data_IF_685055748416
#
_entry.id   IF_685055748416
#
_cell.length_a   1.000
_cell.length_b   1.000
_cell.length_c   1.000
_cell.angle_alpha   90.00
_cell.angle_beta   90.00
_cell.angle_gamma   90.00
#
_symmetry.space_group_name_H-M   'P 1'
#
loop_
_entity.id
_entity.type
_entity.pdbx_description
1 polymer ?
#
# COMPACT_ATOMS: atom_id res chain seq x y z
N UNK A 1 -96.26 -48.80 5.77
CA UNK A 1 -96.84 -47.23 6.45
C UNK A 1 -95.53 -46.13 5.87
N UNK A 2 -96.13 -44.99 5.52
CA UNK A 2 -96.13 -44.98 4.32
C UNK A 2 -95.48 -43.02 4.12
N UNK A 3 -94.98 -42.90 2.97
CA UNK A 3 -95.17 -41.54 2.45
C UNK A 3 -94.40 -40.13 2.73
N UNK A 4 -92.98 -39.62 2.27
CA UNK A 4 -93.07 -38.20 1.85
C UNK A 4 -94.22 -37.50 1.79
N UNK A 5 -93.85 -35.92 2.15
CA UNK A 5 -94.56 -35.37 1.46
C UNK A 5 -93.48 -34.05 0.46
N UNK A 6 -93.68 -34.06 -0.72
CA UNK A 6 -93.01 -33.59 -1.79
C UNK A 6 -94.06 -31.93 -1.71
N UNK A 7 -94.16 -30.96 -2.06
CA UNK A 7 -94.38 -29.70 -2.56
C UNK A 7 -95.66 -29.36 -2.11
N UNK A 8 -95.18 -27.83 -2.48
CA UNK A 8 -96.01 -26.66 -2.84
C UNK A 8 -95.30 -25.49 -3.57
N UNK A 9 -96.01 -24.96 -4.47
CA UNK A 9 -95.84 -24.07 -5.41
C UNK A 9 -96.82 -22.62 -5.17
N UNK A 10 -96.62 -21.82 -5.84
CA UNK A 10 -97.25 -20.71 -6.43
C UNK A 10 -97.09 -19.00 -5.36
N UNK A 11 -96.74 -17.77 -6.01
CA UNK A 11 -96.95 -17.02 -7.08
C UNK A 11 -96.30 -16.06 -7.39
N UNK A 12 -95.87 -16.15 -8.54
CA UNK A 12 -95.77 -14.85 -8.93
C UNK A 12 -97.13 -13.82 -9.12
N UNK A 13 -97.34 -12.44 -9.92
CA UNK A 13 -96.50 -11.49 -10.45
C UNK A 13 -96.15 -9.53 -10.48
N UNK A 14 -95.45 -8.97 -10.90
CA UNK A 14 -95.64 -7.58 -11.38
C UNK A 14 -94.88 -7.65 -12.19
N UNK A 15 -95.65 -6.75 -13.11
CA UNK A 15 -95.35 -6.59 -14.67
C UNK A 15 -94.79 -5.43 -14.76
N UNK A 16 -93.78 -4.86 -15.49
CA UNK A 16 -93.03 -4.54 -16.71
C UNK A 16 -93.41 -2.53 -16.65
N UNK A 17 -92.64 -1.72 -17.79
CA UNK A 17 -92.42 -2.20 -18.84
C UNK A 17 -90.80 -1.23 -19.07
N UNK A 18 -90.26 -1.97 -20.16
CA UNK A 18 -89.34 -1.75 -21.17
C UNK A 18 -89.09 -0.14 -21.36
N UNK A 19 -87.66 0.18 -21.56
CA UNK A 19 -87.39 0.62 -23.09
C UNK A 19 -85.70 -0.32 -23.39
N UNK A 20 -85.96 -1.24 -25.04
CA UNK A 20 -85.90 -0.43 -26.03
C UNK A 20 -84.20 0.03 -26.35
N UNK A 21 -83.71 -0.42 -26.65
CA UNK A 21 -83.87 -1.51 -28.10
C UNK A 21 -82.43 -1.60 -28.25
N UNK A 22 -81.94 -2.84 -28.97
CA UNK A 22 -80.46 -3.69 -29.85
C UNK A 22 -79.63 -2.65 -30.44
N UNK A 23 -78.32 -2.41 -30.55
CA UNK A 23 -77.66 -3.18 -31.18
C UNK A 23 -75.65 -3.66 -31.26
N UNK A 24 -75.43 -4.45 -31.63
CA UNK A 24 -74.35 -4.70 -32.31
C UNK A 24 -73.02 -5.14 -31.09
N UNK A 25 -72.68 -6.40 -31.36
CA UNK A 25 -71.54 -7.22 -31.81
C UNK A 25 -70.17 -6.33 -31.86
N UNK A 26 -68.92 -6.57 -31.01
CA UNK A 26 -67.96 -7.16 -31.14
C UNK A 26 -67.17 -8.11 -30.12
N UNK A 27 -67.11 -9.32 -30.88
CA UNK A 27 -67.13 -10.16 -30.00
C UNK A 27 -65.29 -10.49 -29.66
N UNK A 28 -65.11 -10.66 -28.43
CA UNK A 28 -64.24 -11.36 -28.49
C UNK A 28 -64.28 -12.68 -27.05
N UNK A 29 -64.53 -13.76 -27.35
CA UNK A 29 -64.19 -14.52 -25.50
C UNK A 29 -63.09 -14.38 -25.19
N UNK A 30 -62.97 -15.23 -23.72
CA UNK A 30 -62.37 -16.00 -23.21
C UNK A 30 -62.93 -15.64 -21.93
N UNK A 31 -63.36 -17.01 -21.54
CA UNK A 31 -63.58 -17.64 -20.02
C UNK A 31 -62.27 -18.21 -19.19
N UNK A 32 -62.35 -17.45 -17.82
CA UNK A 32 -60.80 -17.09 -17.18
C UNK A 32 -60.16 -18.67 -17.05
N UNK A 33 -58.73 -18.24 -16.49
CA UNK A 33 -57.94 -18.99 -15.90
C UNK A 33 -56.78 -18.06 -15.00
N UNK A 34 -56.95 -18.90 -13.44
CA UNK A 34 -55.35 -18.55 -12.53
C UNK A 34 -54.61 -17.54 -13.00
N UNK A 35 -54.73 -16.58 -12.74
CA UNK A 35 -53.45 -15.42 -11.76
C UNK A 35 -52.33 -16.55 -11.70
N UNK A 36 -51.53 -16.52 -13.16
CA UNK A 36 -50.66 -17.23 -13.14
C UNK A 36 -49.26 -15.41 -12.81
N UNK A 37 -48.69 -16.24 -11.51
CA UNK A 37 -47.25 -14.90 -11.60
C UNK A 37 -46.63 -15.13 -12.71
N UNK A 38 -46.67 -14.62 -14.01
CA UNK A 38 -45.56 -14.33 -14.67
C UNK A 38 -44.45 -13.58 -14.34
N UNK A 39 -42.86 -14.03 -14.32
CA UNK A 39 -41.70 -13.52 -13.89
C UNK A 39 -41.53 -12.48 -15.08
N UNK A 40 -41.75 -11.09 -14.69
CA UNK A 40 -41.48 -9.94 -15.73
C UNK A 40 -39.44 -10.19 -15.89
N UNK A 41 -39.52 -11.13 -16.98
CA UNK A 41 -38.02 -10.45 -18.07
C UNK A 41 -37.65 -9.14 -18.10
N UNK A 42 -37.87 -8.36 -17.32
CA UNK A 42 -36.61 -7.31 -17.39
C UNK A 42 -35.16 -7.58 -18.24
N UNK A 43 -34.98 -7.70 -18.90
CA UNK A 43 -33.44 -8.05 -19.56
C UNK A 43 -32.64 -7.38 -18.95
N UNK A 44 -31.74 -8.14 -18.06
CA UNK A 44 -30.93 -7.50 -17.10
C UNK A 44 -29.85 -6.93 -18.31
N UNK A 45 -29.75 -5.80 -18.49
CA UNK A 45 -28.58 -5.28 -19.21
C UNK A 45 -27.34 -6.05 -18.57
N UNK A 46 -26.58 -6.99 -19.36
CA UNK A 46 -25.52 -7.39 -18.26
C UNK A 46 -24.40 -6.59 -18.74
N UNK A 47 -24.13 -5.59 -17.64
CA UNK A 47 -22.91 -4.46 -17.65
C UNK A 47 -22.02 -5.40 -18.63
N UNK A 48 -21.63 -4.36 -20.16
CA UNK A 48 -20.22 -4.79 -20.66
C UNK A 48 -19.35 -5.40 -19.69
N UNK A 49 -18.21 -6.20 -20.42
CA UNK A 49 -17.03 -6.62 -19.68
C UNK A 49 -16.04 -5.37 -19.30
N UNK A 50 -15.70 -5.25 -18.30
CA UNK A 50 -14.68 -3.76 -18.78
C UNK A 50 -13.46 -4.40 -19.32
N UNK A 51 -12.90 -3.18 -19.69
CA UNK A 51 -11.79 -2.89 -20.54
C UNK A 51 -10.86 -3.41 -19.41
N UNK A 52 -8.82 -3.46 -19.86
CA UNK A 52 -7.97 -2.92 -19.09
C UNK A 52 -8.42 -1.47 -18.28
N UNK A 53 -8.06 -1.48 -16.97
CA UNK A 53 -8.15 -0.59 -16.00
C UNK A 53 -6.98 0.47 -16.65
N UNK A 54 -7.91 1.61 -16.54
CA UNK A 54 -6.90 2.53 -17.00
C UNK A 54 -5.27 3.02 -16.08
N UNK A 55 -4.46 3.85 -16.60
CA UNK A 55 -3.18 3.98 -15.80
C UNK A 55 -2.89 5.55 -16.29
N UNK A 56 -1.97 6.29 -14.90
CA UNK A 56 -1.56 7.45 -15.81
C UNK A 56 -0.32 7.61 -16.30
N UNK A 57 0.30 5.94 -16.57
CA UNK A 57 1.56 5.98 -17.43
C UNK A 57 1.33 5.58 -18.65
N UNK A 58 0.14 4.79 -19.20
CA UNK A 58 0.03 4.73 -20.90
C UNK A 58 -0.37 5.70 -21.34
N UNK A 59 -0.85 5.63 -22.83
CA UNK A 59 -0.46 5.82 -23.49
C UNK A 59 -1.51 5.51 -24.55
N UNK A 60 -2.54 6.55 -24.69
CA UNK A 60 -4.17 5.87 -25.78
C UNK A 60 -4.55 6.84 -26.85
N UNK A 61 -4.41 6.10 -27.63
CA UNK A 61 -4.61 6.75 -29.23
C UNK A 61 -6.17 6.92 -29.57
N UNK A 62 -6.92 7.15 -30.30
CA UNK A 62 -8.36 7.47 -30.65
C UNK A 62 -8.56 6.04 -30.87
N UNK A 63 -9.82 6.08 -30.45
CA UNK A 63 -10.43 4.44 -30.31
C UNK A 63 -10.12 3.83 -29.29
N UNK A 64 -9.17 3.65 -28.51
CA UNK A 64 -8.57 3.08 -27.45
C UNK A 64 -9.66 2.97 -26.06
N UNK A 65 -9.61 2.12 -25.48
CA UNK A 65 -10.69 1.56 -24.67
C UNK A 65 -9.94 1.62 -23.23
N UNK A 66 -10.39 2.26 -21.93
CA UNK A 66 -9.98 1.57 -20.51
C UNK A 66 -10.83 2.12 -19.69
N UNK A 67 -10.66 0.95 -18.49
CA UNK A 67 -11.99 0.79 -17.72
C UNK A 67 -11.60 2.16 -16.54
N UNK A 68 -12.56 2.67 -16.12
CA UNK A 68 -12.13 3.73 -14.81
C UNK A 68 -13.37 3.84 -13.62
N UNK A 69 -13.71 3.89 -12.86
CA UNK A 69 -14.65 3.93 -11.96
C UNK A 69 -15.80 3.52 -12.04
N UNK A 70 -15.81 1.96 -12.50
CA UNK A 70 -17.34 1.14 -12.89
C UNK A 70 -17.36 1.63 -14.63
N UNK A 71 -17.05 2.10 -15.24
CA UNK A 71 -17.03 2.40 -16.88
C UNK A 71 -16.32 2.29 -17.35
N UNK A 72 -16.16 1.91 -18.66
CA UNK A 72 -15.17 1.58 -20.29
C UNK A 72 -15.22 3.01 -20.54
N UNK A 73 -14.05 3.72 -21.12
CA UNK A 73 -14.31 4.66 -21.94
C UNK A 73 -13.31 4.28 -23.00
N UNK A 74 -13.58 5.52 -23.71
CA UNK A 74 -12.86 5.51 -25.11
C UNK A 74 -12.37 7.06 -25.24
N UNK A 75 -10.96 6.83 -25.70
CA UNK A 75 -10.02 8.00 -26.15
C UNK A 75 -10.42 8.47 -27.48
N UNK A 76 -10.62 9.80 -27.29
CA UNK A 76 -11.26 10.24 -28.98
C UNK A 76 -9.88 11.28 -29.64
N UNK A 77 -8.43 11.58 -28.96
CA UNK A 77 -7.29 11.17 -29.71
C UNK A 77 -6.68 11.22 -28.50
N UNK A 78 -5.16 10.96 -29.07
CA UNK A 78 -3.89 10.89 -27.88
C UNK A 78 -3.93 11.43 -26.20
N UNK A 79 -3.49 10.74 -25.54
CA UNK A 79 -3.86 11.14 -24.40
C UNK A 79 -2.49 10.44 -23.43
N UNK A 80 -2.32 10.64 -22.34
CA UNK A 80 -1.57 10.26 -21.53
C UNK A 80 -1.83 10.93 -20.10
N UNK A 81 -1.83 10.17 -18.73
CA UNK A 81 -2.27 10.63 -17.57
C UNK A 81 -3.04 11.64 -17.55
N UNK A 82 -4.12 11.54 -18.20
CA UNK A 82 -5.50 12.71 -18.25
C UNK A 82 -6.55 11.09 -17.79
N UNK A 83 -7.31 11.57 -16.45
CA UNK A 83 -8.25 10.83 -15.98
C UNK A 83 -9.26 10.55 -16.78
N UNK A 84 -9.80 9.52 -17.12
CA UNK A 84 -10.94 9.29 -17.55
C UNK A 84 -12.19 9.76 -16.53
N UNK A 85 -13.54 10.63 -17.05
CA UNK A 85 -14.35 11.20 -16.47
C UNK A 85 -14.19 12.07 -15.72
N UNK A 86 -13.13 12.86 -16.01
CA UNK A 86 -12.53 14.16 -15.90
C UNK A 86 -11.90 15.12 -17.33
N UNK A 87 -11.28 14.88 -17.92
CA UNK A 87 -10.75 15.07 -18.83
C UNK A 87 -11.47 14.54 -20.28
N UNK A 88 -11.93 15.51 -21.11
CA UNK A 88 -12.44 15.49 -21.98
C UNK A 88 -12.01 15.02 -23.50
N UNK A 89 -11.10 14.30 -23.17
CA UNK A 89 -10.14 13.50 -24.26
C UNK A 89 -11.03 11.96 -24.24
N UNK A 90 -11.85 11.98 -23.34
CA UNK A 90 -12.03 10.75 -22.55
C UNK A 90 -14.20 10.36 -23.00
N UNK A 91 -14.58 9.57 -23.88
CA UNK A 91 -16.01 9.31 -24.13
C UNK A 91 -16.46 8.08 -23.58
N UNK A 92 -17.37 8.58 -22.30
CA UNK A 92 -18.22 7.30 -22.31
C UNK A 92 -18.37 6.16 -22.95
N UNK A 93 -18.41 5.22 -22.60
CA UNK A 93 -18.60 4.13 -23.65
C UNK A 93 -19.39 3.10 -22.39
N UNK A 94 -19.77 3.38 -21.58
CA UNK A 94 -21.05 2.78 -20.86
C UNK A 94 -20.65 2.66 -19.35
N UNK A 95 -21.37 1.19 -18.47
CA UNK A 95 -21.41 1.02 -17.43
C UNK A 95 -20.48 -0.33 -17.49
N UNK A 96 -19.68 -0.64 -16.80
CA UNK A 96 -18.93 -1.98 -16.76
C UNK A 96 -18.64 -2.75 -15.93
N UNK A 97 -19.03 -4.07 -15.87
CA UNK A 97 -19.03 -5.24 -14.58
C UNK A 97 -20.32 -5.21 -13.98
N UNK A 98 -20.52 -6.33 -13.36
CA UNK A 98 -22.32 -7.04 -13.57
C UNK A 98 -22.69 -5.93 -11.88
N UNK A 99 -23.76 -5.44 -12.31
CA UNK A 99 -24.23 -4.62 -11.09
C UNK A 99 -24.61 -5.28 -10.28
N UNK A 100 -23.99 -4.90 -9.01
CA UNK A 100 -25.03 -4.89 -7.66
C UNK A 100 -24.41 -3.39 -6.83
N UNK A 101 -25.54 -2.58 -7.16
CA UNK A 101 -26.13 -1.34 -6.03
C UNK A 101 -24.48 -1.12 -5.19
N UNK A 102 -23.83 -0.03 -6.18
CA UNK A 102 -22.99 1.17 -5.78
C UNK A 102 -24.00 2.47 -4.72
N UNK A 103 -24.06 2.66 -3.94
CA UNK A 103 -24.69 3.68 -2.61
C UNK A 103 -23.51 3.31 -1.85
N UNK A 104 -23.13 4.02 -1.27
CA UNK A 104 -21.85 4.78 -0.46
C UNK A 104 -21.86 3.43 0.81
N UNK A 105 -20.91 2.47 0.87
CA UNK A 105 -21.25 1.76 1.84
C UNK A 105 -20.62 2.20 2.69
N UNK A 106 -21.62 2.60 3.58
CA UNK A 106 -21.46 2.68 5.30
C UNK A 106 -20.92 1.59 5.73
N UNK A 107 -19.58 1.73 6.34
CA UNK A 107 -19.66 0.66 7.36
C UNK A 107 -20.55 0.46 8.49
N UNK A 108 -21.26 -0.24 8.67
CA UNK A 108 -21.76 -0.39 9.93
C UNK A 108 -21.11 -1.64 11.10
N UNK A 109 -20.60 -0.83 12.02
CA UNK A 109 -19.39 -1.53 12.82
C UNK A 109 -20.52 -1.37 14.51
N UNK A 110 -20.93 -1.94 15.44
CA UNK A 110 -21.18 -1.93 16.76
C UNK A 110 -20.31 -0.83 16.95
N UNK A 111 -21.65 0.08 17.98
CA UNK A 111 -20.87 1.38 19.05
C UNK A 111 -19.82 0.75 20.00
N UNK A 112 -18.52 1.30 20.31
CA UNK A 112 -17.80 0.73 21.44
C UNK A 112 -18.64 1.36 22.95
N UNK A 113 -18.11 0.18 24.02
CA UNK A 113 -18.95 0.06 24.70
C UNK A 113 -17.68 -0.38 25.94
N UNK A 114 -17.92 0.71 26.87
CA UNK A 114 -16.71 1.16 28.06
C UNK A 114 -16.65 -0.05 29.15
N UNK A 115 -15.34 -1.27 29.19
CA UNK A 115 -14.61 -1.54 29.77
C UNK A 115 -15.62 -2.86 29.23
N UNK A 116 -16.06 -3.12 28.38
CA UNK A 116 -16.22 -4.51 27.29
C UNK A 116 -14.40 -4.98 26.21
N UNK A 117 -14.10 -6.22 26.70
CA UNK A 117 -13.54 -6.88 26.22
C UNK A 117 -13.57 -6.79 24.55
N UNK A 118 -12.50 -6.44 23.92
CA UNK A 118 -12.40 -6.98 22.38
C UNK A 118 -11.25 -7.39 22.17
N UNK A 119 -11.31 -8.70 20.73
CA UNK A 119 -10.77 -9.09 19.96
C UNK A 119 -9.68 -8.66 19.25
N UNK A 120 -8.34 -9.06 19.15
CA UNK A 120 -7.68 -7.90 18.09
C UNK A 120 -8.29 -8.38 16.73
N UNK A 121 -8.08 -7.40 15.78
CA UNK A 121 -9.51 -7.80 14.84
C UNK A 121 -10.74 -6.68 14.74
N UNK A 122 -11.31 -6.55 15.66
CA UNK A 122 -12.60 -6.00 16.16
C UNK A 122 -12.70 -5.08 15.69
N UNK A 123 -13.72 -4.35 15.46
CA UNK A 123 -14.22 -3.04 14.55
C UNK A 123 -15.35 -2.29 15.28
N UNK A 124 -15.33 -0.94 15.77
CA UNK A 124 -16.05 -0.32 17.01
C UNK A 124 -16.26 1.01 15.84
N UNK A 125 -17.23 1.81 16.32
CA UNK A 125 -17.54 3.14 16.00
C UNK A 125 -17.49 3.94 17.27
N UNK A 126 -16.93 4.72 17.61
CA UNK A 126 -16.40 5.48 18.88
C UNK A 126 -17.50 6.50 18.92
N UNK A 127 -18.06 7.67 19.99
CA UNK A 127 -19.10 8.49 19.99
C UNK A 127 -18.23 9.43 19.65
N UNK A 128 -16.94 9.38 18.94
CA UNK A 128 -16.60 11.01 18.08
C UNK A 128 -17.08 11.00 17.03
N UNK A 129 -18.03 9.85 16.16
CA UNK A 129 -18.15 9.52 15.16
C UNK A 129 -17.27 8.06 14.38
N UNK A 130 -16.01 7.94 14.49
CA UNK A 130 -14.96 7.35 14.16
C UNK A 130 -15.10 6.25 14.16
N UNK A 131 -14.53 5.34 13.21
CA UNK A 131 -14.04 3.69 13.49
C UNK A 131 -13.16 3.58 14.01
N UNK A 132 -12.64 2.30 15.01
CA UNK A 132 -11.38 2.11 15.60
C UNK A 132 -11.42 0.44 15.39
N UNK A 133 -10.39 -0.23 15.19
CA UNK A 133 -9.89 -1.71 15.20
C UNK A 133 -8.95 -1.59 15.94
N UNK A 134 -9.42 -2.87 16.57
CA UNK A 134 -8.51 -3.52 17.90
C UNK A 134 -7.41 -4.08 17.74
N UNK A 135 -6.02 -3.32 17.30
CA UNK A 135 -4.69 -3.81 17.32
C UNK A 135 -4.68 -4.97 18.00
N UNK A 136 -4.84 -5.61 19.28
CA UNK A 136 -4.43 -6.11 20.24
C UNK A 136 -5.52 -6.52 20.87
N UNK A 137 -5.67 -7.80 21.65
CA UNK A 137 -6.65 -7.99 22.96
C UNK A 137 -6.60 -6.60 23.75
N UNK A 138 -7.91 -5.93 23.99
CA UNK A 138 -8.90 -5.17 24.39
C UNK A 138 -9.39 -5.22 25.49
N UNK A 139 -9.03 -4.87 27.63
CA UNK A 139 -9.71 -5.33 28.06
C UNK A 139 -10.90 -4.07 28.09
N UNK A 140 -11.32 -3.20 26.93
CA UNK A 140 -12.26 -2.32 27.49
C UNK A 140 -11.68 -0.81 27.27
N UNK A 141 -10.38 -0.68 27.33
CA UNK A 141 -9.98 1.07 27.07
C UNK A 141 -10.29 1.45 26.40
N UNK A 142 -10.27 2.89 26.19
CA UNK A 142 -10.90 3.61 25.27
C UNK A 142 -9.99 4.36 23.68
N UNK A 143 -10.88 4.03 22.77
CA UNK A 143 -10.28 4.04 21.65
C UNK A 143 -9.47 5.57 21.37
N UNK A 144 -9.75 6.44 22.11
CA UNK A 144 -8.84 8.13 21.65
C UNK A 144 -8.12 8.20 23.03
N UNK A 145 -7.52 7.11 23.99
CA UNK A 145 -6.92 7.50 24.96
C UNK A 145 -5.80 6.51 24.59
N UNK A 146 -5.74 5.23 24.01
CA UNK A 146 -4.56 4.16 23.97
C UNK A 146 -4.69 3.27 22.67
N UNK A 147 -3.55 4.17 21.79
CA UNK A 147 -2.85 4.05 20.54
C UNK A 147 -2.29 2.33 20.08
N UNK A 148 -2.13 2.27 21.74
CA UNK A 148 -1.74 0.76 21.77
C UNK A 148 -2.89 -0.17 21.52
N UNK A 149 -4.05 -0.13 21.65
CA UNK A 149 -5.28 -0.77 21.36
C UNK A 149 -6.06 -0.79 20.53
N UNK A 150 -5.95 0.39 20.02
CA UNK A 150 -6.99 0.70 19.19
C UNK A 150 -5.94 1.78 17.83
N UNK A 151 -6.80 1.33 16.71
CA UNK A 151 -5.98 2.14 15.58
C UNK A 151 -7.35 2.46 14.56
N UNK A 152 -7.21 4.25 14.23
CA UNK A 152 -8.44 5.01 13.89
C UNK A 152 -8.60 3.41 12.12
N UNK A 153 -9.72 3.25 11.56
CA UNK A 153 -10.46 2.81 10.78
C UNK A 153 -11.43 3.56 9.37
N UNK A 154 -11.29 3.59 8.31
CA UNK A 154 -11.76 4.00 7.24
C UNK A 154 -12.67 2.70 6.53
N UNK A 155 -13.81 3.00 6.25
CA UNK A 155 -14.56 2.03 5.65
C UNK A 155 -14.88 2.25 3.81
N UNK A 156 -14.39 1.24 3.37
CA UNK A 156 -14.54 0.66 1.86
C UNK A 156 -13.09 0.20 1.32
N UNK A 157 -12.04 0.17 2.17
CA UNK A 157 -10.95 -0.98 1.36
C UNK A 157 -11.02 -2.26 2.00
N UNK A 158 -10.69 -2.95 1.23
CA UNK A 158 -9.84 -3.91 1.83
C UNK A 158 -8.74 -4.00 1.61
N UNK A 159 -8.11 -4.37 3.49
CA UNK A 159 -6.44 -3.86 3.29
C UNK A 159 -5.87 -3.87 2.92
N UNK A 160 -4.94 -3.20 2.29
CA UNK A 160 -3.24 -3.75 2.25
C UNK A 160 -3.26 -3.48 3.50
N UNK A 161 -2.35 -4.25 3.80
CA UNK A 161 -1.47 -4.14 5.05
C UNK A 161 -0.72 -2.78 5.68
N UNK A 162 -1.26 -2.55 7.12
CA UNK A 162 -1.57 -1.28 7.35
C UNK A 162 0.30 -0.07 7.21
N UNK A 163 0.19 1.03 7.42
CA UNK A 163 1.32 1.52 7.32
C UNK A 163 1.77 2.30 6.01
N UNK A 164 1.51 3.25 6.00
CA UNK A 164 2.70 4.11 4.82
C UNK A 164 2.44 3.96 3.69
N UNK A 165 1.97 2.64 3.22
CA UNK A 165 2.89 2.03 1.46
C UNK A 165 4.13 1.58 1.98
N UNK A 166 4.63 1.12 2.48
CA UNK A 166 5.98 0.77 2.50
C UNK A 166 6.06 -0.73 3.16
N UNK A 167 6.49 -1.41 2.60
CA UNK A 167 6.95 -3.06 2.21
C UNK A 167 7.23 -3.76 3.59
N UNK A 168 7.66 -2.92 4.51
CA UNK A 168 8.22 -3.54 5.99
C UNK A 168 7.26 -2.88 7.06
N UNK A 169 6.44 -3.54 7.95
CA UNK A 169 5.73 -3.39 8.87
C UNK A 169 6.54 -2.79 10.28
N UNK A 170 6.38 -1.90 11.31
CA UNK A 170 7.07 -1.11 12.42
C UNK A 170 7.14 -2.54 13.24
N UNK A 171 6.35 -3.77 13.34
CA UNK A 171 6.69 -5.17 14.12
C UNK A 171 7.36 -5.65 13.61
N UNK A 172 7.77 -5.79 11.81
CA UNK A 172 8.56 -6.51 11.38
C UNK A 172 9.91 -5.35 11.40
N UNK A 173 10.42 -4.23 11.54
CA UNK A 173 11.33 -3.44 11.72
C UNK A 173 12.02 -3.94 13.12
N UNK A 174 11.08 -4.34 14.14
CA UNK A 174 11.37 -4.41 15.33
C UNK A 174 12.01 -6.02 15.47
N UNK A 175 11.81 -6.94 14.36
CA UNK A 175 12.03 -8.15 14.88
C UNK A 175 13.09 -7.96 14.22
N UNK A 176 13.38 -7.51 13.15
CA UNK A 176 14.77 -7.27 12.01
C UNK A 176 15.86 -6.43 13.28
N UNK A 177 15.41 -5.67 14.24
CA UNK A 177 16.25 -4.61 14.96
C UNK A 177 16.12 -5.00 16.27
N UNK A 178 16.17 -5.73 17.13
CA UNK A 178 15.66 -5.99 18.52
C UNK A 178 15.76 -5.71 19.43
N UNK A 179 17.62 -5.10 19.17
CA UNK A 179 18.80 -4.41 19.91
C UNK A 179 18.97 -2.92 19.84
N UNK A 180 18.80 -2.32 18.89
CA UNK A 180 18.63 -0.95 18.34
C UNK A 180 19.12 -0.02 19.35
N UNK A 181 19.66 0.72 18.77
CA UNK A 181 19.64 2.37 19.76
C UNK A 181 18.05 3.41 19.52
N UNK A 182 17.70 2.99 20.64
CA UNK A 182 15.98 4.15 20.44
C UNK A 182 16.65 5.49 19.11
N UNK A 183 17.65 6.02 18.87
CA UNK A 183 17.82 6.57 17.91
C UNK A 183 17.26 6.29 16.73
N UNK A 184 17.28 5.21 16.45
CA UNK A 184 16.84 4.61 14.77
C UNK A 184 15.63 4.27 15.44
N UNK A 185 14.36 5.35 14.85
CA UNK A 185 12.90 5.01 14.69
C UNK A 185 12.17 4.53 13.35
N UNK A 186 11.27 3.53 13.45
CA UNK A 186 10.59 3.07 12.28
C UNK A 186 9.88 4.50 11.76
N UNK A 187 9.39 5.42 12.71
CA UNK A 187 9.30 6.93 12.06
C UNK A 187 10.13 7.72 11.28
N UNK A 188 11.19 7.45 11.83
CA UNK A 188 12.19 8.14 11.11
C UNK A 188 12.61 7.23 9.79
N UNK A 189 12.83 6.21 9.63
CA UNK A 189 12.63 5.38 8.35
C UNK A 189 12.03 5.79 7.45
N UNK A 190 10.28 5.58 7.81
CA UNK A 190 9.33 5.62 7.01
C UNK A 190 9.03 7.10 6.15
N UNK A 191 9.43 8.30 7.31
CA UNK A 191 9.53 9.86 7.31
C UNK A 191 10.77 9.88 5.65
N UNK A 192 12.16 9.20 6.12
CA UNK A 192 12.61 9.39 5.14
C UNK A 192 12.57 8.80 3.25
N UNK A 193 11.65 7.79 3.20
CA UNK A 193 10.99 7.11 2.10
C UNK A 193 10.70 8.17 0.73
N UNK A 194 9.61 9.72 1.55
CA UNK A 194 9.75 10.00 0.39
C UNK A 194 10.98 10.81 -0.34
N UNK A 195 12.16 11.27 0.20
CA UNK A 195 13.14 11.63 -0.67
C UNK A 195 13.71 10.67 -1.89
N UNK A 196 13.30 9.50 -1.65
CA UNK A 196 13.36 8.75 -2.88
C UNK A 196 12.27 7.22 -3.04
N UNK A 197 11.21 8.06 -4.19
CA UNK A 197 10.01 7.55 -4.15
C UNK A 197 9.71 5.92 -4.77
N UNK A 198 10.81 5.72 -5.26
CA UNK A 198 11.60 4.05 -6.20
C UNK A 198 11.88 3.20 -5.32
N UNK A 199 12.37 3.47 -4.30
CA UNK A 199 12.90 2.56 -3.13
C UNK A 199 12.15 2.07 -2.72
N UNK A 200 11.97 0.44 -3.19
CA UNK A 200 10.91 -0.55 -2.23
C UNK A 200 9.42 -0.42 -2.81
N UNK A 201 9.54 0.36 -3.78
CA UNK A 201 8.13 0.65 -4.45
C UNK A 201 7.97 0.11 -6.35
N UNK A 202 9.37 -0.52 -6.33
CA UNK A 202 9.62 -0.36 -8.04
C UNK A 202 9.71 -2.19 -8.26
N UNK A 203 9.15 -2.24 -9.22
CA UNK A 203 8.92 -3.69 -9.35
C UNK A 203 8.01 -4.44 -9.02
N UNK A 204 7.98 -5.75 -8.86
CA UNK A 204 6.80 -6.93 -7.95
C UNK A 204 7.33 -6.91 -6.72
N UNK A 205 5.65 -6.68 -5.86
CA UNK A 205 5.98 -7.09 -3.85
C UNK A 205 6.88 -7.90 -3.60
N UNK A 206 7.40 -9.16 -4.78
CA UNK A 206 8.81 -9.54 -4.11
C UNK A 206 9.80 -8.76 -4.30
N UNK A 207 10.03 -8.19 -5.33
CA UNK A 207 11.55 -7.40 -5.51
C UNK A 207 11.65 -6.01 -4.70
N UNK A 208 10.57 -5.68 -4.13
CA UNK A 208 10.01 -4.74 -3.16
C UNK A 208 10.59 -5.14 -1.86
N UNK A 209 10.11 -6.48 -1.41
CA UNK A 209 10.32 -6.79 -0.23
C UNK A 209 11.91 -7.59 -0.04
N UNK A 210 12.68 -7.94 -1.63
CA UNK A 210 13.93 -8.33 -1.58
C UNK A 210 14.92 -6.98 -1.02
N UNK A 211 14.58 -5.77 -2.08
CA UNK A 211 15.06 -4.85 -1.97
C UNK A 211 14.96 -4.08 -0.72
N UNK A 212 13.92 -3.99 -0.07
CA UNK A 212 13.87 -3.43 1.66
C UNK A 212 14.29 -4.42 2.36
N UNK A 213 14.34 -5.43 2.32
CA UNK A 213 15.59 -6.44 3.30
C UNK A 213 16.99 -6.88 2.76
N UNK A 214 16.95 -6.22 1.50
CA UNK A 214 19.16 -5.57 1.31
C UNK A 214 19.29 -4.24 1.53
N UNK A 215 18.77 -3.56 1.76
CA UNK A 215 18.84 -2.24 2.20
C UNK A 215 19.03 -2.38 3.74
N UNK A 216 18.32 -3.30 4.48
CA UNK A 216 18.09 -2.46 5.79
C UNK A 216 19.52 -3.53 6.72
N UNK A 217 19.52 -4.74 5.91
CA UNK A 217 20.36 -6.08 5.80
C UNK A 217 22.03 -5.64 5.89
N UNK A 218 22.40 -4.98 4.97
CA UNK A 218 23.15 -4.06 4.79
C UNK A 218 23.74 -3.06 6.02
N UNK A 219 22.21 -1.98 6.29
CA UNK A 219 22.30 -1.43 7.93
C UNK A 219 22.83 -2.42 9.03
N UNK A 220 21.93 -3.07 8.82
CA UNK A 220 22.25 -4.08 10.36
C UNK A 220 23.50 -4.48 10.23
N UNK A 221 24.43 -4.32 9.39
CA UNK A 221 25.90 -4.91 9.22
C UNK A 221 26.40 -3.93 9.75
N UNK A 222 26.41 -2.61 9.04
CA UNK A 222 27.37 -1.36 9.02
C UNK A 222 27.24 -1.00 10.80
N UNK A 223 25.79 -1.04 11.79
CA UNK A 223 25.80 -0.01 12.50
C UNK A 223 25.39 -1.70 13.92
N UNK A 224 25.74 -2.82 13.73
CA UNK A 224 25.94 -3.91 14.48
C UNK A 224 24.28 -3.97 14.87
N UNK A 225 23.31 -3.88 13.96
CA UNK A 225 22.15 -4.25 13.99
C UNK A 225 21.58 -2.60 14.59
N UNK A 226 21.66 -1.79 14.07
CA UNK A 226 21.21 -0.26 15.02
C UNK A 226 21.69 -0.48 16.01
N UNK A 227 22.71 -0.58 16.87
CA UNK A 227 23.23 -0.74 18.28
C UNK A 227 23.90 1.15 18.32
N UNK A 228 24.98 0.99 17.14
CA UNK A 228 25.84 2.17 16.82
C UNK A 228 25.20 3.25 16.04
N UNK A 229 25.15 4.96 16.18
CA UNK A 229 25.07 6.09 15.82
C UNK A 229 26.26 5.98 15.30
N UNK A 230 26.99 6.45 15.59
CA UNK A 230 28.66 6.69 14.74
C UNK A 230 29.71 5.62 15.52
N UNK A 231 30.33 5.49 14.33
CA UNK A 231 31.84 5.14 14.34
C UNK A 231 32.38 4.89 15.48
N UNK A 232 32.67 3.63 16.17
CA UNK A 232 33.10 3.32 17.46
C UNK A 232 35.04 3.89 18.11
N UNK A 233 35.77 3.49 16.71
CA UNK A 233 37.29 3.58 16.64
C UNK A 233 37.34 5.64 17.00
N UNK A 234 37.37 5.99 17.97
CA UNK A 234 37.51 7.73 17.66
C UNK A 234 38.79 8.18 17.61
N UNK A 235 39.63 7.22 17.69
CA UNK A 235 40.95 7.31 17.13
C UNK A 235 41.27 7.10 15.30
N UNK A 236 40.26 6.73 15.19
CA UNK A 236 40.24 7.02 13.28
C UNK A 236 39.44 8.36 12.69
N UNK A 237 38.79 9.12 13.69
CA UNK A 237 38.00 10.22 13.19
C UNK A 237 38.47 11.41 12.90
N UNK A 238 40.12 12.10 13.23
CA UNK A 238 40.79 12.50 12.01
C UNK A 238 41.17 11.96 10.80
N UNK A 239 40.62 10.98 10.10
CA UNK A 239 41.06 10.47 8.85
C UNK A 239 40.34 10.78 8.07
N UNK A 240 39.09 11.19 8.08
CA UNK A 240 38.10 11.26 6.91
C UNK A 240 37.83 12.62 6.92
N UNK A 241 39.01 13.37 6.62
CA UNK A 241 38.86 14.92 6.17
C UNK A 241 40.05 14.74 5.28
N UNK A 242 39.49 14.78 3.80
CA UNK A 242 40.25 14.67 2.39
C UNK A 242 40.44 16.18 2.48
N UNK A 243 41.69 16.84 2.55
CA UNK A 243 42.31 18.36 2.45
C UNK A 243 42.26 18.60 1.14
N UNK A 244 42.19 17.50 -0.18
CA UNK A 244 42.73 18.08 -1.22
C UNK A 244 41.23 18.58 -2.12
N UNK A 245 39.90 18.02 -1.20
CA UNK A 245 38.82 18.66 -1.56
C UNK A 245 38.73 20.41 -1.22
N UNK A 246 38.15 21.21 -2.60
CA UNK A 246 38.39 22.87 -2.58
C UNK A 246 37.79 23.12 -1.75
N UNK A 247 36.27 22.75 -0.93
CA UNK A 247 36.19 22.93 -0.11
C UNK A 247 36.39 22.73 1.30
N UNK A 248 37.62 21.90 1.52
CA UNK A 248 38.01 21.84 2.45
C UNK A 248 37.00 20.95 3.57
N UNK A 249 37.61 20.99 5.03
CA UNK A 249 36.55 20.18 5.93
C UNK A 249 35.97 21.28 7.01
N UNK A 250 35.10 22.25 6.67
CA UNK A 250 34.66 23.51 7.64
C UNK A 250 34.02 23.35 9.14
N UNK A 251 33.43 22.15 9.14
CA UNK A 251 33.14 21.13 10.45
C UNK A 251 34.42 20.44 11.50
N UNK A 252 35.59 20.76 10.76
CA UNK A 252 36.78 20.30 11.29
C UNK A 252 37.42 18.81 11.00
N UNK A 253 38.30 18.96 11.07
CA UNK A 253 39.34 17.50 10.33
C UNK A 253 38.80 16.65 10.85
N UNK A 254 38.67 16.46 12.39
CA UNK A 254 37.98 15.24 12.75
C UNK A 254 36.19 15.38 13.18
N UNK A 255 35.50 15.62 11.99
CA UNK A 255 34.06 15.73 12.07
C UNK A 255 33.05 14.87 11.39
N UNK A 256 34.15 14.41 10.05
CA UNK A 256 33.45 13.97 9.39
C UNK A 256 33.50 11.77 9.32
N UNK A 257 33.48 11.15 10.54
CA UNK A 257 33.71 10.31 10.65
C UNK A 257 32.82 9.35 10.45
N UNK A 258 32.50 7.78 10.57
CA UNK A 258 31.12 7.51 10.04
C UNK A 258 30.14 7.51 10.48
N UNK A 259 28.73 8.15 10.54
CA UNK A 259 27.18 8.50 10.94
C UNK A 259 26.38 7.26 10.31
N UNK A 260 25.33 7.37 11.25
CA UNK A 260 24.19 7.01 10.82
C UNK A 260 24.14 5.09 9.99
N UNK A 261 22.67 5.04 9.67
CA UNK A 261 22.43 3.32 9.32
C UNK A 261 23.34 2.97 7.91
N UNK A 262 23.99 3.82 7.00
CA UNK A 262 25.31 3.56 6.17
C UNK A 262 26.50 3.83 6.18
N UNK A 263 27.29 4.41 8.16
CA UNK A 263 28.00 4.58 8.64
C UNK A 263 28.89 5.96 7.30
N UNK A 264 27.68 7.19 7.14
CA UNK A 264 28.31 8.05 5.93
C UNK A 264 29.91 8.48 6.61
N UNK A 265 30.51 8.56 5.79
CA UNK A 265 32.04 8.73 6.20
C UNK A 265 32.80 9.83 5.30
N UNK A 266 33.99 10.53 5.34
CA UNK A 266 34.17 11.58 4.65
C UNK A 266 33.52 12.86 3.88
N UNK A 267 34.30 14.23 4.40
CA UNK A 267 34.04 15.35 3.70
C UNK A 267 33.30 15.54 2.43
N UNK A 268 33.36 14.50 1.35
CA UNK A 268 33.03 14.46 0.07
C UNK A 268 31.98 14.23 0.17
N UNK A 269 31.57 12.64 0.69
CA UNK A 269 29.95 12.04 0.72
C UNK A 269 29.31 13.20 1.50
N UNK A 270 29.79 13.58 2.85
CA UNK A 270 28.40 14.82 3.53
C UNK A 270 28.59 15.66 2.67
N UNK A 271 29.24 16.31 2.25
CA UNK A 271 28.66 17.14 0.84
C UNK A 271 27.90 16.77 -0.16
N UNK A 272 28.28 15.48 -1.21
CA UNK A 272 27.44 14.90 -2.47
C UNK A 272 26.40 14.87 -1.43
N UNK A 273 25.96 14.01 -0.09
CA UNK A 273 24.60 13.69 0.23
C UNK A 273 23.85 15.26 0.82
N UNK A 274 24.28 16.00 0.89
CA UNK A 274 24.26 17.52 1.49
C UNK A 274 23.19 17.63 0.72
N UNK A 275 23.92 17.81 -0.66
CA UNK A 275 23.41 18.83 -1.86
C UNK A 275 22.12 17.90 -2.41
N UNK A 276 22.28 16.78 -2.56
CA UNK A 276 20.97 15.85 -3.22
C UNK A 276 19.83 15.60 -2.06
N UNK A 277 19.76 15.73 -0.88
CA UNK A 277 19.07 15.89 0.10
C UNK A 277 18.56 18.16 0.34
N UNK A 278 19.53 18.21 -0.05
CA UNK A 278 19.01 19.66 0.79
C UNK A 278 19.25 20.31 1.95
N UNK A 279 20.49 19.82 2.58
CA UNK A 279 20.72 19.57 4.31
C UNK A 279 21.80 19.97 3.68
N UNK A 280 22.28 20.73 4.85
CA UNK A 280 23.91 21.38 4.47
C UNK A 280 24.22 20.55 5.81
N UNK A 281 25.07 19.32 5.17
CA UNK A 281 25.82 18.16 5.64
C UNK A 281 27.16 18.31 5.90
N UNK A 282 27.53 18.95 4.89
CA UNK A 282 29.62 19.42 5.00
C UNK A 282 29.31 20.48 6.63
N UNK A 283 28.30 21.95 6.67
CA UNK A 283 29.29 22.57 7.59
C UNK A 283 28.62 22.03 8.96
N UNK A 284 27.45 21.19 9.06
CA UNK A 284 26.83 20.23 10.32
C UNK A 284 26.55 18.76 10.08
N UNK A 285 27.68 18.17 10.22
CA UNK A 285 27.72 17.16 10.20
C UNK A 285 26.88 16.00 10.86
N UNK A 286 27.06 16.84 12.05
CA UNK A 286 26.00 16.16 13.28
C UNK A 286 24.78 15.78 13.15
N UNK A 287 24.38 16.49 12.17
CA UNK A 287 22.89 16.23 11.97
C UNK A 287 22.82 14.70 11.73
N UNK A 288 23.46 14.08 10.96
CA UNK A 288 23.58 12.58 10.94
C UNK A 288 23.27 11.67 12.00
N UNK A 289 23.82 11.92 12.96
CA UNK A 289 23.45 11.35 14.63
C UNK A 289 22.63 12.33 15.33
N UNK A 290 22.20 13.39 15.56
CA UNK A 290 20.92 13.99 16.42
C UNK A 290 19.35 13.91 15.52
N UNK A 291 19.76 13.48 14.38
CA UNK A 291 18.36 13.86 13.29
C UNK A 291 18.41 12.77 12.58
N UNK A 292 17.23 11.40 13.58
CA UNK A 292 16.81 10.02 12.83
C UNK A 292 16.78 10.20 11.11
N UNK A 293 15.39 11.14 10.78
CA UNK A 293 15.32 11.07 9.92
C UNK A 293 16.12 12.07 8.48
N UNK A 294 17.25 12.55 9.09
CA UNK A 294 18.59 13.03 8.14
C UNK A 294 19.04 11.90 7.84
N UNK A 295 19.66 10.67 9.25
CA UNK A 295 20.25 9.63 9.03
C UNK A 295 19.72 8.63 8.49
N UNK A 296 18.08 8.36 8.45
CA UNK A 296 17.49 7.62 7.18
C UNK A 296 18.09 8.47 5.99
N UNK A 297 17.59 9.60 5.52
CA UNK A 297 17.99 9.91 4.13
C UNK A 297 19.28 9.84 3.97
N UNK A 298 20.10 9.74 4.73
CA UNK A 298 21.73 9.22 3.99
C UNK A 298 22.02 8.09 3.58
N UNK A 299 21.56 7.02 4.61
CA UNK A 299 21.37 5.75 3.84
C UNK A 299 20.57 5.68 2.80
N UNK A 300 19.24 6.08 2.54
CA UNK A 300 18.59 5.83 1.21
C UNK A 300 19.68 6.49 0.09
N UNK A 301 19.87 8.04 0.48
CA UNK A 301 20.72 8.70 -0.44
C UNK A 301 22.00 7.61 -1.46
N UNK A 302 22.80 6.96 -0.43
CA UNK A 302 23.30 6.19 -0.70
C UNK A 302 22.89 4.87 -1.48
N UNK A 303 22.04 3.97 -1.21
CA UNK A 303 21.21 3.41 -1.56
C UNK A 303 21.05 3.40 -3.29
N UNK A 304 20.54 4.34 -3.18
CA UNK A 304 19.58 4.88 -4.24
C UNK A 304 20.68 5.79 -5.64
N UNK A 305 21.98 6.22 -5.05
CA UNK A 305 22.53 6.95 -5.77
C UNK A 305 23.90 6.81 -5.97
N UNK A 306 24.50 5.72 -5.26
CA UNK A 306 25.83 5.73 -5.26
C UNK A 306 26.60 4.63 -5.70
N UNK A 307 27.49 4.34 -6.20
CA UNK A 307 27.96 2.89 -6.70
C UNK A 307 28.76 2.07 -5.93
N UNK A 308 29.48 3.66 -4.98
CA UNK A 308 30.93 3.34 -3.97
C UNK A 308 31.79 2.49 -4.91
N UNK A 309 32.51 1.49 -4.71
CA UNK A 309 33.54 0.73 -4.99
C UNK A 309 32.97 -0.62 -6.21
N UNK A 310 31.75 -0.61 -6.16
CA UNK A 310 30.78 -1.18 -7.40
C UNK A 310 30.35 -0.45 -9.02
N UNK A 311 29.64 -0.80 -9.35
CA UNK A 311 29.14 -0.59 -10.91
C UNK A 311 27.59 0.09 -11.14
N UNK A 312 27.13 -0.28 -10.09
CA UNK A 312 26.03 0.11 -10.31
C UNK A 312 25.01 0.50 -8.66
N UNK A 313 24.09 1.20 -8.68
CA UNK A 313 23.67 1.33 -7.21
C UNK A 313 23.12 0.30 -6.67
N UNK A 314 23.02 0.59 -5.50
CA UNK A 314 22.27 -1.13 -4.81
C UNK A 314 21.04 -1.04 -5.02
N UNK A 315 20.19 0.03 -5.02
CA UNK A 315 18.61 0.11 -6.06
C UNK A 315 18.52 -1.00 -7.46
N UNK A 316 20.11 -0.53 -8.17
CA UNK A 316 19.62 -0.67 -9.56
C UNK A 316 19.66 -2.46 -9.35
N UNK A 317 20.54 -2.83 -8.42
CA UNK A 317 21.12 -4.30 -8.20
C UNK A 317 20.27 -4.96 -7.93
N UNK A 318 19.14 -4.64 -7.08
CA UNK A 318 17.92 -5.60 -6.53
C UNK A 318 16.44 -5.16 -8.26
N UNK A 319 16.78 -4.18 -8.10
CA UNK A 319 15.55 -3.77 -8.91
C UNK A 319 15.30 -4.45 -10.80
N UNK A 320 17.02 -4.68 -10.78
CA UNK A 320 17.29 -5.13 -11.76
C UNK A 320 17.75 -6.61 -11.90
N UNK A 321 17.79 -7.24 -10.87
CA UNK A 321 17.74 -8.65 -10.53
C UNK A 321 19.52 -8.80 -10.74
N UNK A 322 20.21 -8.06 -10.84
CA UNK A 322 21.75 -8.68 -10.48
C UNK A 322 22.08 -8.95 -9.02
N UNK A 323 21.46 -8.86 -8.29
CA UNK A 323 21.69 -9.87 -6.70
C UNK A 323 22.12 -8.88 -5.71
N UNK A 324 22.25 -9.55 -4.36
CA UNK A 324 22.43 -8.61 -3.34
C UNK A 324 23.80 -8.49 -3.05
N UNK A 325 24.84 -9.35 -3.63
CA UNK A 325 26.56 -9.30 -3.96
C UNK A 325 26.70 -8.10 -4.68
N UNK A 326 25.79 -7.99 -5.57
CA UNK A 326 26.49 -6.00 -6.14
C UNK A 326 26.44 -4.92 -5.43
N UNK A 327 24.72 -5.70 -4.40
CA UNK A 327 24.94 -4.55 -3.13
C UNK A 327 25.98 -4.38 -2.00
N UNK A 328 26.66 -5.08 -1.75
CA UNK A 328 27.94 -5.31 -0.53
C UNK A 328 29.16 -4.95 -1.54
N UNK A 329 29.12 -5.31 -2.87
CA UNK A 329 29.97 -4.51 -3.60
C UNK A 329 30.24 -3.05 -3.88
N UNK A 330 29.19 -2.47 -3.85
CA UNK A 330 28.80 -1.25 -3.70
C UNK A 330 28.85 -0.77 -2.75
N UNK A 331 28.78 -1.17 -1.32
CA UNK A 331 29.06 -0.36 -0.24
C UNK A 331 30.42 -0.67 0.27
N UNK A 332 31.00 -1.73 0.53
CA UNK A 332 32.20 -2.10 0.67
C UNK A 332 33.31 -3.16 -0.03
N UNK A 333 32.82 -2.92 -1.30
CA UNK A 333 33.35 -4.44 -2.11
C UNK A 333 35.02 -4.05 -2.27
N UNK A 334 35.67 -2.86 -2.35
CA UNK A 334 37.00 -3.44 -2.07
C UNK A 334 37.55 -3.88 -1.01
N UNK A 335 37.21 -3.53 0.18
CA UNK A 335 37.87 -4.77 1.02
C UNK A 335 37.24 -5.93 1.31
N UNK A 336 36.10 -5.98 1.10
CA UNK A 336 35.48 -7.36 1.62
C UNK A 336 35.13 -8.59 0.14
N UNK A 337 34.61 -8.04 -0.82
CA UNK A 337 34.76 -8.79 -2.26
C UNK A 337 36.03 -9.49 -2.60
N UNK A 338 35.82 -10.50 -3.93
CA UNK A 338 36.86 -11.64 -4.57
C UNK A 338 37.70 -12.24 -3.49
N UNK A 339 37.08 -12.49 -2.53
CA UNK A 339 37.95 -13.46 -1.62
C UNK A 339 38.68 -12.17 -0.58
N UNK A 340 38.27 -10.68 0.17
CA UNK A 340 38.74 -9.82 0.43
C UNK A 340 38.35 -10.46 2.01
N UNK A 341 37.50 -10.48 2.42
CA UNK A 341 36.84 -11.09 3.68
C UNK A 341 35.84 -11.57 3.24
N UNK A 342 35.86 -13.49 3.19
CA UNK A 342 34.22 -13.88 2.97
C UNK A 342 33.53 -13.81 4.47
N UNK A 343 34.29 -13.77 5.63
CA UNK A 343 33.37 -13.67 6.71
C UNK A 343 32.51 -12.71 6.85
N UNK A 344 32.41 -11.16 6.10
CA UNK A 344 32.42 -10.17 6.51
C UNK A 344 30.63 -10.56 5.45
N UNK A 345 31.38 -10.48 4.37
CA UNK A 345 30.11 -11.22 2.95
C UNK A 345 29.12 -12.16 3.66
N UNK A 346 29.74 -13.12 4.02
CA UNK A 346 29.25 -14.04 4.84
C UNK A 346 27.64 -13.38 5.82
N UNK A 347 28.12 -13.07 6.70
CA UNK A 347 27.34 -12.16 7.56
C UNK A 347 26.07 -10.95 7.21
N UNK A 348 26.83 -10.33 6.17
CA UNK A 348 25.83 -9.61 5.43
C UNK A 348 24.54 -10.51 4.60
N UNK A 349 25.07 -11.29 4.21
CA UNK A 349 24.19 -12.38 3.33
C UNK A 349 23.40 -13.28 4.78
N UNK A 350 24.07 -13.46 5.44
CA UNK A 350 23.06 -14.23 6.64
C UNK A 350 22.05 -13.58 7.12
N UNK A 351 22.10 -11.76 7.27
CA UNK A 351 21.48 -10.85 7.86
C UNK A 351 19.99 -10.67 6.26
N UNK A 352 20.82 -10.73 5.23
CA UNK A 352 19.61 -10.70 4.15
C UNK A 352 18.67 -11.74 3.71
N UNK A 353 19.19 -13.16 4.38
CA UNK A 353 18.02 -14.40 4.04
C UNK A 353 17.40 -14.27 5.65
N UNK A 354 17.68 -14.09 6.64
CA UNK A 354 16.85 -13.42 7.79
C UNK A 354 15.70 -12.15 7.85
N UNK A 355 16.28 -11.35 6.89
CA UNK A 355 15.11 -10.50 6.57
C UNK A 355 14.44 -10.61 5.47
N UNK A 356 14.78 -11.56 4.14
CA UNK A 356 13.76 -12.04 3.09
C UNK A 356 12.87 -13.26 4.30
N UNK A 357 13.39 -13.76 5.09
CA UNK A 357 12.25 -14.60 5.71
C UNK A 357 10.95 -14.10 6.54
N UNK A 358 11.40 -12.97 7.16
CA UNK A 358 10.79 -12.18 8.28
C UNK A 358 9.58 -11.24 7.16
N UNK A 359 9.92 -10.98 5.81
CA UNK A 359 9.20 -10.37 4.77
C UNK A 359 8.42 -11.20 4.04
N UNK A 360 8.61 -12.54 4.12
CA UNK A 360 7.84 -13.68 3.69
C UNK A 360 7.97 -13.57 2.14
N UNK A 361 9.39 -13.18 1.97
CA UNK A 361 9.68 -13.42 -0.07
C UNK A 361 11.03 -13.89 0.24
N UNK A 362 11.81 -14.03 -1.16
CA UNK A 362 13.12 -15.18 -1.51
C UNK A 362 14.12 -14.15 -1.92
N UNK A 363 15.27 -15.04 -1.43
CA UNK A 363 16.42 -14.34 -2.02
C UNK A 363 17.21 -13.81 -2.98
N UNK A 364 16.42 -14.22 -3.59
CA UNK A 364 16.92 -14.41 -5.18
C UNK A 364 18.26 -15.54 -5.35
N UNK A 365 19.15 -14.95 -6.57
CA UNK A 365 20.27 -14.98 -6.85
C UNK A 365 21.45 -14.13 -6.35
N UNK A 366 22.62 -14.61 -6.83
CA UNK A 366 23.85 -13.75 -6.93
C UNK A 366 24.09 -13.02 -5.25
N UNK A 367 24.10 -13.63 -4.36
CA UNK A 367 23.93 -13.29 -2.92
C UNK A 367 25.30 -13.17 -2.50
N UNK A 368 26.58 -13.71 -3.52
CA UNK A 368 27.58 -13.34 -2.93
C UNK A 368 28.51 -12.57 -3.40
N UNK A 369 29.40 -11.67 -3.40
CA UNK A 369 30.84 -11.18 -4.43
C UNK A 369 32.52 -11.77 -3.60
#
# INVERSE_FOLDING_TARGET
MPLSPKSLSRRSPSRSPLRRVLALVAAAAIAGTMAIFAPWSGGVSTADTCASAWTASAVYTGGMSASYNGHNWSAKWWTQNETPGVASVWGDAGACGSGGGGGGGSCSYPDWVAGRSYVAGDIVRYSNGGYYKASHDNPGYDPTISTWYWDPYTCGSTPPGGGSGFVVSEAQFDQMFPSRSSFYTYSGLTAALSAYPGFATTGSDTVQKQEAAAFLANVSHETGGLVYVVEQNTSNYPHYCDTSQPYGCPAGTAAYYGRGPIQLSWNFNYKAAGDSLGIDLLDNPYLVEQDPAVAWKTGLWYWNTQNGPGTMTPHNAMVNGAGFGETIRSINGSLECNGGNPAQVQSRVDAYQRFTQILGTTPGGNLYC
#
